data_IF_328220519230
#
_entry.id   IF_328220519230
#
_cell.length_a   1.000
_cell.length_b   1.000
_cell.length_c   1.000
_cell.angle_alpha   90.00
_cell.angle_beta   90.00
_cell.angle_gamma   90.00
#
_symmetry.space_group_name_H-M   'P 1'
#
loop_
_entity.id
_entity.type
_entity.pdbx_description
1 polymer ?
#
# COMPACT_ATOMS: atom_id res chain seq x y z
N UNK A 1 -15.52 6.38 -12.44
CA UNK A 1 -14.09 5.98 -12.17
C UNK A 1 -15.07 4.95 -11.15
N UNK A 2 -15.35 3.92 -11.90
CA UNK A 2 -15.75 2.50 -10.83
C UNK A 2 -15.84 2.53 -9.34
N UNK A 3 -16.41 2.09 -8.90
CA UNK A 3 -16.62 1.67 -7.17
C UNK A 3 -15.36 0.92 -6.64
N UNK A 4 -15.41 -0.42 -7.57
CA UNK A 4 -14.52 -1.69 -7.14
C UNK A 4 -13.19 -1.50 -8.36
N UNK A 5 -12.32 -1.83 -7.86
CA UNK A 5 -10.70 -2.03 -8.58
C UNK A 5 -11.15 -3.99 -9.39
N UNK A 6 -10.35 -3.80 -10.83
CA UNK A 6 -10.55 -5.01 -11.54
C UNK A 6 -9.52 -6.10 -11.21
N UNK A 7 -9.80 -7.57 -11.66
CA UNK A 7 -8.84 -8.07 -11.21
C UNK A 7 -7.54 -8.09 -11.78
N UNK A 8 -7.33 -7.46 -12.89
CA UNK A 8 -6.30 -6.77 -13.75
C UNK A 8 -5.65 -5.70 -12.36
N UNK A 9 -6.57 -5.47 -12.84
CA UNK A 9 -5.56 -3.91 -11.59
C UNK A 9 -4.94 -4.25 -10.28
N UNK A 10 -5.98 -5.53 -9.69
CA UNK A 10 -5.83 -5.64 -8.23
C UNK A 10 -4.12 -6.47 -8.26
N UNK A 11 -3.76 -6.95 -9.25
CA UNK A 11 -2.60 -8.06 -9.91
C UNK A 11 -2.04 -6.97 -9.89
N UNK A 12 -1.48 -5.76 -10.64
CA UNK A 12 -0.93 -4.60 -10.71
C UNK A 12 -0.55 -4.01 -9.61
N UNK A 13 -2.05 -4.18 -8.53
CA UNK A 13 -1.63 -3.37 -7.17
C UNK A 13 -0.75 -4.19 -6.60
N UNK A 14 -0.58 -5.67 -6.29
CA UNK A 14 0.18 -6.75 -5.78
C UNK A 14 1.54 -6.57 -5.86
N UNK A 15 1.95 -5.98 -7.77
CA UNK A 15 2.87 -6.44 -8.09
C UNK A 15 3.76 -4.68 -8.05
N UNK A 16 3.09 -3.83 -7.99
CA UNK A 16 3.84 -2.31 -7.11
C UNK A 16 4.35 -2.52 -5.67
N UNK A 17 3.14 -3.00 -5.14
CA UNK A 17 3.67 -3.11 -3.60
C UNK A 17 4.74 -4.00 -3.39
N UNK A 18 5.02 -5.26 -4.21
CA UNK A 18 6.30 -6.23 -4.28
C UNK A 18 7.57 -5.58 -4.66
N UNK A 19 7.45 -4.71 -6.08
CA UNK A 19 8.25 -3.75 -5.85
C UNK A 19 8.85 -2.94 -4.96
N UNK A 20 7.87 -2.28 -4.56
CA UNK A 20 8.36 -1.35 -3.27
C UNK A 20 9.46 -2.51 -2.57
N UNK A 21 8.76 -3.41 -1.79
CA UNK A 21 9.44 -4.60 -0.96
C UNK A 21 10.66 -4.72 -1.33
N UNK A 22 10.56 -5.68 -2.98
CA UNK A 22 11.99 -5.53 -3.09
C UNK A 22 13.49 -4.57 -3.51
N UNK A 23 12.73 -2.94 -3.73
CA UNK A 23 13.48 -1.76 -3.17
C UNK A 23 14.11 -1.98 -1.99
N UNK A 24 13.25 -2.13 -1.18
CA UNK A 24 13.71 -1.97 0.23
C UNK A 24 14.50 -2.72 0.82
N UNK A 25 14.55 -4.03 0.75
CA UNK A 25 15.10 -4.84 0.81
C UNK A 25 16.36 -5.18 0.27
N UNK A 26 17.06 -4.94 -1.26
CA UNK A 26 17.85 -4.24 -1.71
C UNK A 26 18.60 -3.06 -1.17
N UNK A 27 17.91 -2.12 -0.81
CA UNK A 27 18.89 -0.82 -0.12
C UNK A 27 19.19 -1.03 1.54
N UNK A 28 18.49 -2.27 2.07
CA UNK A 28 18.72 -2.58 3.29
C UNK A 28 19.73 -3.89 3.19
N UNK A 29 19.92 -4.43 2.15
CA UNK A 29 21.06 -5.12 2.09
C UNK A 29 22.50 -4.69 1.43
N UNK A 30 22.34 -3.85 0.72
CA UNK A 30 23.70 -2.58 0.56
C UNK A 30 24.48 -2.13 1.65
N UNK A 31 23.68 -2.12 2.86
CA UNK A 31 23.96 -1.61 4.42
C UNK A 31 24.42 -0.05 4.48
N UNK A 32 23.25 0.62 3.76
CA UNK A 32 22.88 1.98 4.15
C UNK A 32 21.99 2.16 4.68
N UNK A 33 22.21 2.86 6.15
CA UNK A 33 21.52 3.23 7.25
C UNK A 33 21.03 4.46 6.85
N UNK A 34 19.36 4.50 6.80
CA UNK A 34 18.96 6.26 6.78
C UNK A 34 17.49 5.92 7.85
N UNK A 35 17.15 7.02 8.31
CA UNK A 35 16.11 7.56 8.93
C UNK A 35 14.84 6.87 7.85
N UNK A 36 14.85 7.52 6.59
CA UNK A 36 13.63 6.57 5.61
C UNK A 36 13.61 5.16 5.67
N UNK A 37 14.97 4.63 5.35
CA UNK A 37 15.11 3.30 5.74
C UNK A 37 14.04 2.60 6.89
N UNK A 38 14.49 3.09 8.09
CA UNK A 38 14.20 2.83 9.34
C UNK A 38 11.91 3.08 9.27
N UNK A 39 11.86 4.05 8.63
CA UNK A 39 10.66 4.53 8.52
C UNK A 39 9.76 3.26 7.59
N UNK A 40 10.53 2.77 6.34
CA UNK A 40 9.88 1.90 5.67
C UNK A 40 10.13 0.67 5.92
N UNK A 41 10.86 0.14 6.98
CA UNK A 41 11.06 -1.39 7.64
C UNK A 41 9.46 -0.97 8.36
N UNK A 42 9.31 -0.55 8.86
CA UNK A 42 7.99 -0.51 9.95
C UNK A 42 7.06 -0.66 9.08
N UNK A 43 6.72 -0.72 7.61
CA UNK A 43 5.54 -0.74 7.20
C UNK A 43 5.60 -2.21 6.70
N UNK A 44 4.31 -3.06 6.75
CA UNK A 44 4.26 -4.08 6.29
C UNK A 44 4.71 -4.49 5.00
N UNK A 45 4.93 -6.03 4.73
CA UNK A 45 5.47 -6.29 3.46
C UNK A 45 3.81 -6.17 2.70
N UNK A 46 3.97 -6.80 1.27
CA UNK A 46 2.76 -7.05 0.89
C UNK A 46 1.96 -8.28 1.05
N UNK A 47 2.88 -9.45 1.08
CA UNK A 47 1.99 -10.54 1.75
C UNK A 47 1.93 -10.59 3.42
N UNK A 48 2.05 -9.61 4.28
CA UNK A 48 1.38 -9.54 5.53
C UNK A 48 0.34 -8.57 5.62
N UNK A 49 0.01 -7.50 4.60
CA UNK A 49 -1.33 -7.05 4.38
C UNK A 49 -2.38 -8.11 4.29
N UNK A 50 -3.38 -7.28 4.98
CA UNK A 50 -5.04 -7.48 4.68
C UNK A 50 -5.08 -7.75 3.33
N UNK A 51 -5.85 -8.36 2.64
CA UNK A 51 -6.53 -8.12 1.33
C UNK A 51 -7.30 -6.77 1.39
N UNK A 52 -8.28 -6.46 2.66
CA UNK A 52 -8.97 -5.46 2.52
C UNK A 52 -7.76 -4.10 2.15
N UNK A 53 -6.98 -3.64 2.77
CA UNK A 53 -5.98 -2.53 3.07
C UNK A 53 -4.90 -2.78 1.70
N UNK A 54 -5.15 -3.86 0.70
CA UNK A 54 -4.67 -3.60 -0.17
C UNK A 54 -4.65 -3.05 -1.54
N UNK A 55 -6.34 -2.89 -0.86
CA UNK A 55 -7.45 -2.15 -2.20
C UNK A 55 -8.41 -1.06 -2.03
N UNK A 56 -8.51 -0.97 -0.21
CA UNK A 56 -9.06 0.04 0.24
C UNK A 56 -8.33 0.76 1.28
N UNK A 57 -8.50 2.36 1.01
CA UNK A 57 -8.17 2.87 2.25
C UNK A 57 -9.02 3.55 2.66
N UNK A 58 -8.68 4.27 4.18
CA UNK A 58 -9.61 4.44 5.23
C UNK A 58 -10.21 5.83 4.21
N UNK A 59 -11.31 6.18 4.83
CA UNK A 59 -12.10 7.76 3.97
C UNK A 59 -12.96 8.17 5.15
N UNK A 60 -12.91 9.03 6.36
CA UNK A 60 -14.02 9.71 6.96
C UNK A 60 -15.62 9.47 6.40
N UNK A 61 -15.44 9.94 5.12
CA UNK A 61 -16.55 10.87 4.71
C UNK A 61 -17.66 9.65 4.13
N UNK A 62 -17.17 8.18 3.84
CA UNK A 62 -17.64 7.57 3.09
C UNK A 62 -18.67 6.27 4.04
N UNK A 63 -19.37 5.88 3.14
CA UNK A 63 -20.22 5.13 4.66
C UNK A 63 -19.28 4.02 4.80
N UNK A 64 -19.16 3.52 5.74
CA UNK A 64 -18.52 1.94 6.15
C UNK A 64 -16.64 2.79 6.24
N UNK A 65 -16.56 4.08 6.39
CA UNK A 65 -15.04 4.59 6.28
C UNK A 65 -14.06 3.80 5.37
N UNK A 66 -14.71 3.36 4.19
CA UNK A 66 -13.69 2.91 3.25
C UNK A 66 -13.56 3.69 1.97
N UNK A 67 -12.36 3.68 1.35
CA UNK A 67 -12.74 3.89 -0.19
C UNK A 67 -11.72 2.96 -0.70
N UNK A 68 -12.13 2.85 -2.49
CA UNK A 68 -11.10 2.24 -3.47
C UNK A 68 -9.67 3.17 -3.74
N UNK A 69 -8.58 2.42 -3.37
CA UNK A 69 -7.41 2.89 -3.17
C UNK A 69 -6.84 3.82 -4.86
N UNK A 70 -7.72 2.79 -6.19
CA UNK A 70 -8.24 3.59 -7.47
C UNK A 70 -8.39 4.93 -7.29
N UNK A 71 -8.98 5.43 -6.63
CA UNK A 71 -10.11 6.84 -6.69
C UNK A 71 -8.53 7.82 -5.35
N UNK A 72 -7.85 7.32 -4.91
CA UNK A 72 -6.85 8.50 -4.68
C UNK A 72 -6.10 8.95 -6.01
N UNK A 73 -5.72 10.14 -5.38
CA UNK A 73 -4.55 11.01 -6.80
C UNK A 73 -3.42 10.15 -6.29
N UNK A 74 -2.94 10.20 -8.16
CA UNK A 74 -1.56 9.31 -8.14
C UNK A 74 -1.42 7.84 -7.19
N UNK A 75 -2.31 7.28 -7.30
CA UNK A 75 -2.47 5.65 -6.05
C UNK A 75 -1.00 5.17 -6.45
N UNK A 76 -0.52 5.12 -8.30
CA UNK A 76 0.17 4.14 -8.60
C UNK A 76 1.73 4.47 -8.30
N UNK A 77 1.79 5.80 -7.62
CA UNK A 77 3.16 6.37 -7.02
C UNK A 77 3.10 6.57 -5.57
N UNK A 78 1.54 6.69 -4.96
CA UNK A 78 2.12 6.91 -3.22
C UNK A 78 1.94 5.45 -2.76
N UNK A 79 2.65 5.16 -1.79
CA UNK A 79 2.72 4.09 -1.21
C UNK A 79 1.90 4.26 0.29
N UNK A 80 0.40 3.55 0.25
CA UNK A 80 0.09 3.27 1.51
C UNK A 80 -0.72 1.84 1.76
N UNK A 81 -0.50 2.20 3.18
CA UNK A 81 0.37 0.33 3.91
C UNK A 81 -0.75 0.03 5.39
N UNK A 82 -1.31 1.25 5.55
CA UNK A 82 -1.78 0.78 7.20
C UNK A 82 -2.98 1.93 7.06
N UNK A 83 -3.97 1.78 7.70
CA UNK A 83 -5.31 2.23 8.07
C UNK A 83 -5.31 2.55 9.82
N UNK A 84 -6.19 3.68 9.88
CA UNK A 84 -6.35 3.61 11.44
C UNK A 84 -7.05 2.09 11.81
N UNK A 85 -6.39 2.00 13.00
CA UNK A 85 -7.05 0.62 13.89
C UNK A 85 -8.71 0.32 14.54
N UNK A 86 -8.84 0.00 14.10
CA UNK A 86 -11.05 -0.15 13.86
C UNK A 86 -11.48 0.07 12.97
N UNK A 87 -10.83 0.51 11.66
CA UNK A 87 -11.89 1.18 10.46
C UNK A 87 -11.66 -0.20 9.26
#
# INVERSE_FOLDING_TARGET
MPWRMSTTRKANQRDRLKRVDDVIETVRASGITCHALDKALLMPKENEMPAKDKYTIFNAHSRGYRKGMHKVPKFTRITHRVNPRGF
#
